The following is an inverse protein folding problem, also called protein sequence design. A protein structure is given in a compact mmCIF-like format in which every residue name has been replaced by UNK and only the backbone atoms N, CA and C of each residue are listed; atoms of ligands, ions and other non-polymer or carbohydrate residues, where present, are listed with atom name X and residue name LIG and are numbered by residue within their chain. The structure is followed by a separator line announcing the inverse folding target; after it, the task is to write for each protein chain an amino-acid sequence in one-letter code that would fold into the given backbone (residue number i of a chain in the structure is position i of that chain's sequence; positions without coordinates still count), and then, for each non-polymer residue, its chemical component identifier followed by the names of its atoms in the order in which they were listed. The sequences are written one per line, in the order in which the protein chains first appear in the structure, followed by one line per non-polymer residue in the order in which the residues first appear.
data_IF_870946797768
#
_entry.id   IF_870946797768
#
_cell.length_a   1.000
_cell.length_b   1.000
_cell.length_c   1.000
_cell.angle_alpha   90.00
_cell.angle_beta   90.00
_cell.angle_gamma   90.00
#
_symmetry.space_group_name_H-M   'P 1'
#
loop_
_entity.id
_entity.type
_entity.pdbx_description
1 polymer ?
#
# COMPACT_ATOMS: atom_id res chain seq x y z
N UNK A 1 -27.02 -6.70 10.76
CA UNK A 1 -26.60 -7.99 10.22
C UNK A 1 -25.54 -8.66 10.31
N UNK A 2 -25.65 -9.91 11.10
CA UNK A 2 -24.22 -10.42 11.68
C UNK A 2 -23.03 -10.58 10.31
N UNK A 3 -22.22 -9.93 10.71
CA UNK A 3 -21.00 -10.01 9.65
C UNK A 3 -20.21 -11.40 9.77
N UNK A 4 -20.00 -12.07 8.52
CA UNK A 4 -19.60 -13.37 8.93
C UNK A 4 -18.14 -13.45 7.69
N UNK A 5 -17.15 -13.29 8.65
CA UNK A 5 -15.84 -13.58 8.55
C UNK A 5 -15.09 -14.92 8.11
N UNK A 6 -15.53 -15.87 8.07
CA UNK A 6 -15.15 -16.70 7.74
C UNK A 6 -14.48 -17.27 6.73
N UNK A 7 -13.11 -17.72 6.32
CA UNK A 7 -12.53 -17.51 4.76
C UNK A 7 -12.02 -16.23 4.48
N UNK A 8 -12.42 -15.63 5.47
CA UNK A 8 -11.64 -13.68 4.98
C UNK A 8 -10.43 -13.68 5.58
N UNK A 9 -9.81 -12.61 4.72
CA UNK A 9 -8.29 -12.48 5.11
C UNK A 9 -8.11 -11.01 5.34
N UNK A 10 -6.92 -10.90 6.26
CA UNK A 10 -6.89 -9.30 6.20
C UNK A 10 -5.16 -9.00 7.18
N UNK A 11 -5.68 -7.94 7.91
CA UNK A 11 -4.63 -7.08 8.79
C UNK A 11 -5.21 -7.17 10.32
N UNK A 12 -4.70 -7.71 11.13
CA UNK A 12 -4.50 -7.65 12.77
C UNK A 12 -4.43 -5.69 12.90
N UNK A 13 -5.19 -4.80 13.42
CA UNK A 13 -4.93 -3.59 13.56
C UNK A 13 -4.54 -3.06 15.15
N UNK A 14 -5.29 -3.79 15.81
CA UNK A 14 -4.76 -4.12 17.24
C UNK A 14 -5.49 -4.90 17.83
N UNK A 15 -5.30 -5.05 19.15
CA UNK A 15 -5.54 -5.87 20.21
C UNK A 15 -6.04 -5.52 21.51
N UNK A 16 -7.56 -5.51 21.40
CA UNK A 16 -8.30 -5.00 22.40
C UNK A 16 -8.17 -5.73 23.53
N UNK A 17 -7.85 -5.11 24.81
CA UNK A 17 -7.21 -5.71 26.19
C UNK A 17 -8.05 -6.44 26.56
N UNK A 18 -9.25 -5.15 26.94
CA UNK A 18 -10.88 -5.53 28.00
C UNK A 18 -11.85 -6.42 27.08
N UNK A 19 -11.47 -7.12 25.80
CA UNK A 19 -12.00 -8.08 25.45
C UNK A 19 -11.43 -9.00 25.24
N UNK A 20 -10.14 -9.19 25.77
CA UNK A 20 -9.13 -10.68 24.60
C UNK A 20 -9.05 -10.95 23.28
N UNK A 21 -9.38 -9.53 22.48
CA UNK A 21 -9.25 -9.89 21.22
C UNK A 21 -8.64 -9.31 20.03
N UNK A 22 -8.34 -9.69 18.98
CA UNK A 22 -7.72 -8.76 17.79
C UNK A 22 -8.95 -8.15 16.84
N UNK A 23 -8.43 -6.25 16.97
CA UNK A 23 -9.05 -6.27 16.15
C UNK A 23 -8.59 -6.40 14.45
N UNK A 24 -9.07 -6.96 13.70
CA UNK A 24 -9.08 -7.32 12.97
C UNK A 24 -9.72 -6.22 11.03
N UNK A 25 -8.77 -5.52 10.13
CA UNK A 25 -9.14 -5.49 9.33
C UNK A 25 -9.34 -5.90 7.73
N UNK A 26 -10.16 -7.10 7.44
CA UNK A 26 -10.22 -7.12 6.21
C UNK A 26 -9.79 -6.73 5.08
N UNK A 27 -9.23 -7.42 3.59
CA UNK A 27 -9.24 -6.70 2.81
C UNK A 27 -10.31 -6.40 1.84
N UNK A 28 -11.58 -6.34 2.20
CA UNK A 28 -12.50 -5.88 2.05
C UNK A 28 -12.81 -4.70 3.10
N UNK A 29 -12.34 -4.84 3.57
CA UNK A 29 -12.64 -3.01 4.34
C UNK A 29 -13.80 -3.44 5.73
N UNK A 30 -13.91 -4.58 5.78
CA UNK A 30 -14.93 -5.17 7.42
C UNK A 30 -14.05 -4.48 8.23
N UNK A 31 -14.35 -4.48 9.55
CA UNK A 31 -14.09 -4.33 11.10
C UNK A 31 -14.31 -5.96 11.29
N UNK A 32 -13.73 -6.64 12.55
CA UNK A 32 -14.22 -8.01 13.29
C UNK A 32 -13.22 -7.74 14.41
N UNK A 33 -13.62 -7.46 16.00
CA UNK A 33 -13.29 -8.26 17.09
C UNK A 33 -12.99 -9.89 16.95
N UNK A 34 -11.42 -10.55 16.62
CA UNK A 34 -11.93 -12.06 16.97
C UNK A 34 -11.23 -12.49 17.86
N UNK A 35 -11.02 -13.88 18.44
CA UNK A 35 -10.65 -13.97 19.30
C UNK A 35 -9.05 -15.43 18.88
N UNK A 36 -7.87 -14.92 19.33
CA UNK A 36 -6.94 -15.54 18.79
C UNK A 36 -7.17 -17.42 18.27
N UNK A 37 -7.35 -17.64 19.20
CA UNK A 37 -8.31 -19.28 18.49
C UNK A 37 -8.84 -19.62 17.25
N UNK A 38 -9.15 -18.15 16.86
CA UNK A 38 -10.31 -18.36 15.36
C UNK A 38 -9.11 -17.63 14.33
N UNK A 39 -7.96 -17.29 14.77
CA UNK A 39 -7.20 -16.43 13.84
C UNK A 39 -6.19 -17.41 13.40
N UNK A 40 -5.78 -17.25 11.94
CA UNK A 40 -4.51 -18.47 11.66
C UNK A 40 -3.70 -17.52 10.93
N UNK A 41 -2.38 -17.39 11.23
CA UNK A 41 -1.22 -16.84 10.36
C UNK A 41 -1.84 -17.21 8.59
N UNK A 42 -1.82 -16.10 7.75
CA UNK A 42 -2.14 -15.92 6.44
C UNK A 42 -0.62 -15.57 5.60
N UNK A 43 -0.36 -15.99 4.89
CA UNK A 43 0.68 -16.49 3.88
C UNK A 43 -0.16 -16.42 2.04
N UNK A 44 0.60 -14.91 1.86
CA UNK A 44 -0.35 -14.49 0.22
C UNK A 44 0.70 -15.44 -0.91
N UNK A 45 -0.04 -16.09 -1.42
CA UNK A 45 0.52 -16.49 -2.48
C UNK A 45 1.87 -15.50 -3.40
N UNK A 46 2.19 -16.34 -3.95
CA UNK A 46 3.51 -15.61 -5.13
C UNK A 46 2.38 -15.02 -6.17
N UNK A 47 2.80 -13.50 -6.01
CA UNK A 47 2.28 -12.52 -7.34
C UNK A 47 2.43 -12.78 -8.68
N UNK A 48 1.94 -13.37 -9.88
CA UNK A 48 1.71 -14.53 -10.85
C UNK A 48 1.66 -15.26 -11.11
N UNK A 49 1.01 -16.34 -9.82
CA UNK A 49 0.73 -17.67 -9.74
C UNK A 49 -0.71 -17.74 -9.98
N UNK A 50 -1.68 -18.89 -10.52
CA UNK A 50 -2.83 -18.93 -11.00
C UNK A 50 -3.80 -18.19 -10.17
N UNK A 51 -3.55 -18.25 -8.77
CA UNK A 51 -4.49 -17.92 -7.80
C UNK A 51 -4.62 -15.98 -7.36
N UNK A 52 -4.05 -15.29 -7.88
CA UNK A 52 -3.27 -14.23 -8.02
C UNK A 52 -2.56 -13.84 -6.77
N UNK A 53 -1.91 -13.03 -6.03
CA UNK A 53 -1.12 -12.76 -5.11
C UNK A 53 -0.64 -11.50 -4.67
N UNK A 54 0.32 -10.81 -3.49
CA UNK A 54 0.66 -9.95 -2.88
C UNK A 54 1.83 -10.11 -2.67
N UNK A 55 3.02 -9.35 -2.73
CA UNK A 55 3.53 -9.59 -1.60
C UNK A 55 3.50 -8.43 -0.46
N UNK A 56 3.17 -7.62 0.13
CA UNK A 56 2.68 -6.92 1.28
C UNK A 56 1.38 -6.44 1.02
N UNK A 57 0.37 -6.59 2.33
CA UNK A 57 -0.38 -5.49 2.62
C UNK A 57 -0.10 -4.47 2.91
N UNK A 58 -1.03 -3.11 2.86
CA UNK A 58 -0.76 -1.76 3.13
C UNK A 58 -0.77 -1.35 4.49
N UNK A 59 0.29 -0.72 5.12
CA UNK A 59 0.07 -0.96 6.47
C UNK A 59 -1.30 -0.17 7.02
N UNK A 60 -1.80 -0.95 7.79
CA UNK A 60 -2.87 0.07 8.57
C UNK A 60 -2.93 0.38 10.02
N UNK A 61 -1.74 0.26 10.42
CA UNK A 61 -1.12 0.73 11.80
C UNK A 61 0.18 1.84 11.63
N UNK A 62 0.41 2.32 11.97
CA UNK A 62 1.59 3.67 12.74
C UNK A 62 2.75 2.45 12.35
N UNK A 63 2.94 1.42 13.58
CA UNK A 63 4.10 0.87 13.66
C UNK A 63 4.57 -0.09 12.38
N UNK A 64 3.28 -0.87 11.85
CA UNK A 64 3.10 -1.79 10.57
C UNK A 64 4.08 -0.39 9.73
N UNK A 65 3.41 0.80 9.54
CA UNK A 65 4.42 2.18 8.60
C UNK A 65 5.01 2.64 8.61
N UNK A 66 6.05 2.37 9.85
CA UNK A 66 7.61 3.03 9.84
C UNK A 66 8.55 2.00 9.23
N UNK A 67 8.38 0.44 9.17
CA UNK A 67 9.20 -0.59 8.39
C UNK A 67 8.83 -0.62 7.01
N UNK A 68 7.83 -0.47 6.69
CA UNK A 68 7.05 -0.84 5.47
C UNK A 68 7.52 -0.68 4.21
N UNK A 69 8.45 0.93 4.06
CA UNK A 69 9.36 1.53 3.31
C UNK A 69 10.86 0.87 3.07
N UNK A 70 10.80 0.15 3.81
CA UNK A 70 12.27 -0.34 3.76
C UNK A 70 12.35 -1.70 3.11
N UNK A 71 11.29 -2.46 3.67
CA UNK A 71 10.82 -3.51 3.22
C UNK A 71 10.22 -3.62 1.92
N UNK A 72 9.52 -2.35 1.56
CA UNK A 72 9.49 -2.33 0.14
C UNK A 72 10.53 -1.73 -0.87
N UNK A 73 11.29 -1.14 -0.43
CA UNK A 73 12.83 -0.95 -1.62
C UNK A 73 13.54 -1.98 -1.44
N UNK A 74 13.72 -3.06 -0.67
CA UNK A 74 14.60 -4.13 -0.79
C UNK A 74 13.52 -5.03 -1.45
N UNK A 75 12.41 -5.38 -1.60
CA UNK A 75 11.65 -6.04 -2.65
C UNK A 75 11.51 -5.92 -3.92
N UNK A 76 11.64 -4.05 -4.22
CA UNK A 76 11.70 -3.44 -5.64
C UNK A 76 13.44 -3.53 -5.91
N UNK A 77 14.30 -3.32 -5.05
CA UNK A 77 15.84 -3.64 -5.64
C UNK A 77 15.64 -5.53 -6.09
N UNK A 78 15.25 -6.03 -5.10
CA UNK A 78 15.43 -7.56 -5.20
C UNK A 78 14.58 -8.41 -6.67
N UNK A 79 13.25 -7.65 -7.05
CA UNK A 79 12.69 -7.83 -7.92
C UNK A 79 12.11 -7.40 -9.03
N UNK A 80 12.50 -5.92 -9.04
CA UNK A 80 12.25 -4.91 -9.79
C UNK A 80 10.37 -4.65 -10.12
N UNK A 81 10.17 -5.22 -8.94
CA UNK A 81 7.99 -4.72 -8.76
C UNK A 81 7.86 -5.39 -7.73
N UNK A 82 7.00 -5.11 -7.12
CA UNK A 82 6.06 -5.08 -5.95
C UNK A 82 4.35 -5.14 -5.96
N UNK A 83 3.81 -6.05 -5.65
CA UNK A 83 2.20 -6.25 -5.29
C UNK A 83 2.27 -5.76 -4.08
N UNK A 84 1.10 -4.48 -4.30
CA UNK A 84 0.82 -4.71 -2.51
C UNK A 84 -1.20 -4.34 -2.75
N UNK A 85 -1.27 -5.59 -1.58
CA UNK A 85 -2.59 -5.39 -1.31
C UNK A 85 -2.88 -4.45 -0.52
N UNK A 86 -4.23 -3.39 -1.13
CA UNK A 86 -4.77 -2.09 -0.54
C UNK A 86 -5.80 -2.90 0.01
N UNK A 87 -6.67 -2.21 1.21
CA UNK A 87 -7.66 -2.68 1.93
C UNK A 87 -8.94 -1.16 1.44
N UNK A 88 -10.03 -1.99 0.81
CA UNK A 88 -11.34 -1.16 0.31
C UNK A 88 -12.11 -1.19 0.25
N UNK A 89 -13.28 -1.19 0.85
CA UNK A 89 -14.77 -1.85 1.02
C UNK A 89 -14.97 -1.93 -0.45
N UNK A 90 -15.94 -3.02 -1.00
CA UNK A 90 -16.26 -3.14 -2.59
C UNK A 90 -16.96 -2.47 -2.92
N UNK A 91 -17.74 -1.22 -2.42
CA UNK A 91 -18.13 -0.61 -3.07
C UNK A 91 -17.81 0.74 -2.79
N UNK A 92 -16.99 0.83 -2.37
CA UNK A 92 -15.48 2.10 -2.39
C UNK A 92 -14.57 1.79 -3.39
N UNK A 93 -14.24 0.27 -4.06
CA UNK A 93 -13.42 0.00 -5.05
C UNK A 93 -14.55 0.62 -6.26
N UNK A 94 -15.76 0.32 -6.51
CA UNK A 94 -17.23 0.03 -7.22
C UNK A 94 -16.43 1.75 -7.92
N UNK A 95 -16.95 2.62 -6.84
CA UNK A 95 -17.18 4.09 -7.15
C UNK A 95 -16.14 4.92 -7.41
N UNK A 96 -14.93 4.40 -6.84
CA UNK A 96 -14.05 4.66 -7.49
C UNK A 96 -13.53 4.02 -8.82
N UNK A 97 -13.76 3.32 -9.03
CA UNK A 97 -13.92 2.64 -10.85
C UNK A 97 -14.44 3.66 -11.48
N UNK A 98 -15.98 3.75 -11.13
CA UNK A 98 -17.59 4.25 -12.05
C UNK A 98 -16.72 5.57 -12.12
N UNK A 99 -16.48 6.35 -10.63
CA UNK A 99 -15.61 7.85 -10.87
C UNK A 99 -14.72 8.28 -12.00
N UNK A 100 -13.69 7.26 -11.78
CA UNK A 100 -12.80 7.03 -13.22
C UNK A 100 -12.95 7.17 -13.91
N UNK A 101 -13.99 6.48 -14.48
CA UNK A 101 -14.81 6.29 -15.95
C UNK A 101 -15.41 7.52 -16.19
N UNK A 102 -16.69 8.27 -15.36
CA UNK A 102 -17.25 9.14 -15.23
C UNK A 102 -16.69 10.40 -15.61
N UNK A 103 -15.37 10.38 -14.97
CA UNK A 103 -14.62 11.43 -15.40
C UNK A 103 -13.49 11.23 -16.56
N UNK A 104 -14.28 11.10 -17.32
CA UNK A 104 -13.72 11.42 -19.04
C UNK A 104 -12.38 12.20 -18.77
N UNK A 105 -11.36 12.75 -17.54
CA UNK A 105 -10.03 13.09 -17.36
C UNK A 105 -9.13 12.57 -18.28
N UNK A 106 -8.95 12.79 -19.55
CA UNK A 106 -7.44 12.90 -20.32
C UNK A 106 -6.21 12.04 -19.06
N UNK A 107 -6.48 10.93 -18.93
CA UNK A 107 -5.55 9.84 -18.55
C UNK A 107 -4.77 9.59 -19.92
N UNK A 108 -4.12 10.71 -20.00
CA UNK A 108 -3.06 10.63 -21.66
C UNK A 108 -2.00 9.66 -21.11
N UNK A 109 -2.05 8.29 -21.77
CA UNK A 109 -1.29 7.62 -21.74
C UNK A 109 0.31 8.83 -22.29
N UNK A 110 1.33 8.57 -21.04
CA UNK A 110 2.17 9.07 -21.73
C UNK A 110 2.85 8.52 -22.50
N UNK A 111 3.20 9.87 -23.68
CA UNK A 111 3.30 9.22 -25.48
C UNK A 111 4.58 8.90 -24.98
N UNK A 112 4.78 8.00 -26.26
CA UNK A 112 5.83 7.24 -26.11
C UNK A 112 7.16 7.80 -26.44
N UNK A 113 7.31 9.24 -27.08
CA UNK A 113 8.75 10.04 -26.78
C UNK A 113 8.55 10.83 -25.77
N UNK A 114 8.01 10.80 -24.74
CA UNK A 114 8.00 11.26 -23.39
C UNK A 114 8.75 10.53 -22.58
N UNK A 115 7.83 9.06 -22.46
CA UNK A 115 8.70 8.27 -22.18
C UNK A 115 10.20 8.02 -21.34
N UNK A 116 11.10 8.22 -22.58
CA UNK A 116 12.42 8.00 -22.10
C UNK A 116 13.03 8.91 -21.15
N UNK A 117 12.24 10.49 -21.61
CA UNK A 117 11.99 11.55 -20.32
C UNK A 117 11.90 11.36 -19.41
N UNK A 118 10.45 11.02 -19.18
CA UNK A 118 9.96 10.40 -17.24
C UNK A 118 10.79 9.81 -17.02
N UNK A 119 11.38 8.66 -17.72
CA UNK A 119 12.24 7.48 -17.01
C UNK A 119 13.84 8.17 -16.86
N UNK A 120 14.23 9.13 -17.46
CA UNK A 120 15.31 9.64 -17.07
C UNK A 120 16.29 9.42 -17.94
N UNK A 121 16.10 8.27 -19.06
CA UNK A 121 16.91 7.99 -19.90
C UNK A 121 17.13 9.32 -21.47
N UNK A 122 16.91 9.89 -20.72
CA UNK A 122 17.07 11.60 -21.86
C UNK A 122 18.17 12.35 -20.54
N UNK A 123 19.22 12.64 -20.93
CA UNK A 123 20.28 13.58 -20.20
C UNK A 123 19.96 14.94 -20.14
N UNK A 124 18.75 15.25 -21.29
CA UNK A 124 18.92 16.73 -21.31
C UNK A 124 17.37 16.82 -21.18
N UNK A 125 16.10 16.19 -20.44
CA UNK A 125 14.99 16.18 -19.51
C UNK A 125 14.92 16.91 -18.82
N UNK A 126 14.28 17.87 -18.29
CA UNK A 126 14.09 18.73 -17.01
C UNK A 126 12.82 17.72 -17.03
N UNK A 127 12.88 17.28 -15.82
CA UNK A 127 12.25 17.17 -14.36
C UNK A 127 12.29 15.74 -13.76
N UNK A 128 13.20 15.51 -13.12
CA UNK A 128 13.46 14.48 -11.90
C UNK A 128 13.57 15.89 -10.65
N UNK A 129 11.95 16.17 -10.02
CA UNK A 129 12.64 16.61 -8.73
C UNK A 129 12.95 15.72 -7.69
N UNK A 130 14.42 15.41 -7.13
CA UNK A 130 14.57 14.71 -6.14
C UNK A 130 14.29 16.07 -4.75
N UNK A 131 13.72 15.88 -4.06
CA UNK A 131 13.07 16.03 -2.91
C UNK A 131 14.57 16.16 -2.20
N UNK A 132 15.56 16.65 -2.30
CA UNK A 132 17.47 17.17 -1.46
C UNK A 132 16.49 17.59 -0.29
N UNK A 133 16.95 16.65 0.86
CA UNK A 133 16.66 17.03 2.40
C UNK A 133 17.29 18.27 2.72
N UNK A 134 16.39 19.24 2.92
CA UNK A 134 17.36 20.70 3.27
C UNK A 134 18.04 20.60 4.79
N UNK A 135 19.19 19.86 4.98
CA UNK A 135 19.99 19.80 6.31
C UNK A 135 19.40 21.29 6.51
N UNK A 136 18.25 21.10 7.48
CA UNK A 136 18.69 22.66 8.42
C UNK A 136 19.86 22.48 9.63
N UNK A 137 21.05 23.17 9.04
CA UNK A 137 21.81 23.44 9.94
C UNK A 137 21.77 24.77 9.82
N UNK A 138 20.77 24.89 11.43
CA UNK A 138 20.80 25.99 11.81
C UNK A 138 22.07 26.93 11.96
N UNK A 139 22.26 27.95 11.48
CA UNK A 139 23.59 28.80 12.23
C UNK A 139 23.13 29.44 13.49
N UNK A 140 24.01 29.39 14.24
CA UNK A 140 24.87 30.19 15.30
C UNK A 140 25.78 30.51 15.76
N UNK A 141 26.42 31.81 15.85
CA UNK A 141 27.89 31.65 16.83
C UNK A 141 28.87 32.62 16.05
N UNK A 142 28.97 33.42 15.97
CA UNK A 142 29.87 34.39 16.50
C UNK A 142 30.02 35.57 17.06
N UNK A 143 30.13 36.01 17.86
CA UNK A 143 30.62 37.51 18.25
C UNK A 143 32.22 37.95 17.91
#
# INVERSE_FOLDING_TARGET
EKLNVNGKCGQVVAWLQDEGKYLVETFDGDYAAITPEHLKEYEPPVPGAEVGGFHFAMPRSNARAEFFPAELVEMLEAKLYCVVQATSAPEERKSFVRALVEREEKWTRIMPDMEPVYMGQNPGGKKILWLSHTDQHEGDGDP
#
